data_IF_155921652731
#
_entry.id   IF_155921652731
#
_cell.length_a   1.000
_cell.length_b   1.000
_cell.length_c   1.000
_cell.angle_alpha   90.00
_cell.angle_beta   90.00
_cell.angle_gamma   90.00
#
_symmetry.space_group_name_H-M   'P 1'
#
loop_
_entity.id
_entity.type
_entity.pdbx_description
1 polymer ?
#
# COMPACT_ATOMS: atom_id res chain seq x y z
N UNK A 1 1.21 -11.46 10.02
CA UNK A 1 0.52 -11.64 11.98
C UNK A 1 0.52 -10.21 12.59
N UNK A 2 -0.72 -9.90 12.68
CA UNK A 2 -0.77 -8.69 13.45
C UNK A 2 -1.55 -8.97 14.98
N UNK A 3 -1.20 -8.59 15.60
CA UNK A 3 -1.20 -8.74 17.38
C UNK A 3 -1.12 -7.06 17.94
N UNK A 4 -2.21 -7.10 18.49
CA UNK A 4 -3.34 -6.02 19.41
C UNK A 4 -2.49 -6.58 20.82
N UNK A 5 -2.14 -5.41 22.20
CA UNK A 5 -1.60 -6.16 22.83
C UNK A 5 -2.18 -4.99 24.12
N UNK A 6 -3.02 -5.41 25.26
CA UNK A 6 -3.55 -4.46 26.16
C UNK A 6 -4.09 -2.96 25.39
N UNK A 7 -4.60 -3.26 24.23
CA UNK A 7 -5.29 -2.24 23.85
C UNK A 7 -6.14 -1.69 24.53
N UNK A 8 -5.78 0.10 24.82
CA UNK A 8 -6.98 0.85 25.22
C UNK A 8 -7.47 2.29 24.12
N UNK A 9 -8.83 2.60 24.16
CA UNK A 9 -8.94 3.26 23.08
C UNK A 9 -10.06 3.82 23.54
N UNK A 10 -10.49 5.16 23.90
CA UNK A 10 -11.42 6.08 24.64
C UNK A 10 -12.10 6.87 23.17
N UNK A 11 -13.27 7.24 23.22
CA UNK A 11 -13.88 8.36 21.99
C UNK A 11 -14.33 9.69 22.99
N UNK A 12 -13.88 10.77 23.55
CA UNK A 12 -14.30 11.61 24.37
C UNK A 12 -13.98 10.41 26.06
N UNK A 13 -15.35 10.92 26.93
CA UNK A 13 -15.23 9.95 28.21
C UNK A 13 -15.52 8.18 28.02
N UNK A 14 -16.16 8.41 27.01
CA UNK A 14 -16.56 6.56 26.24
C UNK A 14 -14.89 5.74 26.21
N UNK A 15 -14.99 4.98 26.82
CA UNK A 15 -13.97 4.37 26.32
C UNK A 15 -14.63 2.95 25.29
N UNK A 16 -14.04 2.20 24.21
CA UNK A 16 -14.18 1.76 23.35
C UNK A 16 -13.82 0.61 23.41
N UNK A 17 -12.66 0.13 23.70
CA UNK A 17 -11.69 -1.17 24.06
C UNK A 17 -10.43 -0.86 25.39
N UNK A 18 -10.57 -2.01 26.27
CA UNK A 18 -10.06 -1.52 27.77
C UNK A 18 -9.68 -3.03 27.38
N UNK A 19 -7.73 -2.84 27.70
CA UNK A 19 -7.04 -4.17 27.96
C UNK A 19 -7.46 -5.40 26.86
N UNK A 20 -7.38 -4.62 25.45
CA UNK A 20 -8.20 -5.74 24.27
C UNK A 20 -6.94 -6.55 23.95
N UNK A 21 -6.43 -7.94 24.11
CA UNK A 21 -5.64 -8.62 23.47
C UNK A 21 -6.05 -9.32 22.17
N UNK A 22 -5.52 -9.50 21.44
CA UNK A 22 -5.81 -10.20 20.15
C UNK A 22 -4.58 -10.44 19.07
N UNK A 23 -4.38 -11.36 18.47
CA UNK A 23 -3.94 -12.19 17.78
C UNK A 23 -4.77 -12.15 16.16
N UNK A 24 -4.05 -12.22 15.07
CA UNK A 24 -4.28 -12.41 13.80
C UNK A 24 -3.21 -13.24 13.56
N UNK A 25 -3.21 -14.75 13.11
CA UNK A 25 -2.64 -15.38 12.76
C UNK A 25 -2.45 -15.61 11.02
N UNK A 26 -1.67 -15.94 9.89
CA UNK A 26 -1.51 -15.95 8.61
C UNK A 26 -2.81 -17.42 8.59
N UNK A 27 -3.37 -16.82 7.55
CA UNK A 27 -4.33 -17.84 7.32
C UNK A 27 -5.84 -17.52 7.81
N UNK A 28 -6.05 -16.80 9.09
CA UNK A 28 -6.84 -16.61 9.94
C UNK A 28 -8.21 -15.38 9.20
N UNK A 29 -9.13 -16.10 9.15
CA UNK A 29 -10.91 -15.57 8.54
C UNK A 29 -11.42 -15.29 9.57
N UNK A 30 -11.62 -13.95 10.26
CA UNK A 30 -12.45 -13.42 11.09
C UNK A 30 -13.35 -12.67 10.85
N UNK A 31 -14.80 -12.40 11.63
CA UNK A 31 -15.80 -11.55 11.12
C UNK A 31 -15.77 -10.87 12.58
N UNK A 32 -16.03 -9.48 12.33
CA UNK A 32 -15.69 -8.64 13.63
C UNK A 32 -17.60 -7.94 13.82
N UNK A 33 -18.17 -8.86 14.88
CA UNK A 33 -19.55 -8.67 14.41
C UNK A 33 -19.97 -7.98 15.83
N UNK A 34 -21.31 -6.96 16.04
CA UNK A 34 -21.41 -5.97 17.12
C UNK A 34 -22.35 -5.16 16.74
N UNK A 35 -22.90 -4.35 17.26
CA UNK A 35 -24.07 -3.03 16.58
C UNK A 35 -23.65 -1.97 16.42
N UNK A 36 -24.22 -1.20 16.28
CA UNK A 36 -23.16 0.25 15.24
C UNK A 36 -23.10 1.11 16.55
N UNK A 37 -22.09 1.69 16.39
CA UNK A 37 -21.08 2.34 17.31
C UNK A 37 -20.42 1.47 18.15
N UNK A 38 -20.49 -0.12 17.72
CA UNK A 38 -19.43 -0.70 19.03
C UNK A 38 -18.27 -0.92 19.10
N UNK A 39 -17.67 0.03 17.69
CA UNK A 39 -15.93 0.42 17.35
C UNK A 39 -15.41 -0.57 16.35
N UNK A 40 -15.80 -1.36 15.94
CA UNK A 40 -15.65 -2.15 14.73
C UNK A 40 -14.78 -1.13 13.31
N UNK A 41 -15.27 -0.17 13.09
CA UNK A 41 -14.45 0.50 12.50
C UNK A 41 -13.55 1.40 12.74
N UNK A 42 -13.51 1.84 14.11
CA UNK A 42 -12.39 2.10 14.98
C UNK A 42 -11.21 1.05 15.15
N UNK A 43 -11.47 -0.34 15.13
CA UNK A 43 -10.34 -0.73 15.70
C UNK A 43 -9.77 -1.24 14.17
N UNK A 44 -10.47 -1.42 13.13
CA UNK A 44 -9.57 -1.44 11.99
C UNK A 44 -9.16 -0.31 11.41
N UNK A 45 -9.32 1.03 11.76
CA UNK A 45 -8.80 2.14 11.56
C UNK A 45 -7.45 1.70 12.46
N UNK A 46 -7.51 1.46 13.57
CA UNK A 46 -6.50 1.33 14.54
C UNK A 46 -5.23 -0.10 13.97
N UNK A 47 -5.77 -0.97 13.45
CA UNK A 47 -4.67 -2.16 13.01
C UNK A 47 -4.37 -1.66 11.49
N UNK A 48 -4.76 -0.81 10.99
CA UNK A 48 -4.34 0.14 9.76
C UNK A 48 -3.28 1.09 9.90
N UNK A 49 -3.17 1.23 11.60
CA UNK A 49 -2.21 2.20 11.61
C UNK A 49 -2.85 4.37 11.70
N UNK A 50 -4.13 4.28 11.04
CA UNK A 50 -5.02 5.19 11.13
C UNK A 50 -5.21 5.72 12.23
N UNK A 51 -5.12 5.67 13.40
CA UNK A 51 -5.48 5.96 14.95
C UNK A 51 -4.53 5.24 15.78
N UNK A 52 -3.77 6.38 16.35
CA UNK A 52 -3.72 5.72 17.54
C UNK A 52 -4.45 5.49 18.78
N UNK A 53 -3.40 4.25 19.39
CA UNK A 53 -4.26 3.72 20.73
C UNK A 53 -4.04 4.85 22.22
N UNK A 54 -4.90 4.53 23.16
CA UNK A 54 -4.53 5.49 24.56
C UNK A 54 -3.72 4.77 24.74
N UNK A 55 -3.11 3.47 25.42
CA UNK A 55 -2.01 2.65 25.82
C UNK A 55 -2.51 1.66 24.89
N UNK A 56 -1.44 0.41 25.50
CA UNK A 56 -1.45 -0.66 24.81
C UNK A 56 -0.34 -0.37 23.38
N UNK A 57 -0.62 -1.74 22.33
CA UNK A 57 0.72 -1.78 21.64
C UNK A 57 -0.20 -2.31 19.96
N UNK A 58 -0.04 -2.31 18.95
CA UNK A 58 -0.40 -2.62 17.41
C UNK A 58 0.76 -3.48 17.13
N UNK A 59 1.41 -4.35 16.66
CA UNK A 59 2.88 -5.41 17.04
C UNK A 59 2.28 -6.15 15.36
N UNK A 60 2.96 -5.82 14.41
CA UNK A 60 3.61 -6.34 12.95
C UNK A 60 3.89 -7.13 12.50
N UNK A 61 3.99 -8.09 12.00
CA UNK A 61 5.47 -9.02 11.49
C UNK A 61 6.18 -8.01 10.35
N UNK A 62 7.15 -8.18 10.26
CA UNK A 62 7.67 -7.45 9.33
C UNK A 62 7.33 -7.93 8.05
N UNK A 63 7.48 -7.06 7.00
CA UNK A 63 6.65 -7.68 6.03
C UNK A 63 5.34 -7.22 5.51
N UNK A 64 4.32 -7.31 6.86
CA UNK A 64 3.34 -7.63 6.71
C UNK A 64 2.52 -6.39 5.77
N UNK A 65 1.73 -6.67 4.36
CA UNK A 65 1.13 -5.84 3.64
C UNK A 65 -0.41 -5.69 4.54
N UNK A 66 -1.12 -4.67 4.92
CA UNK A 66 -2.63 -4.26 4.80
C UNK A 66 -3.15 -3.79 3.59
N UNK A 67 -4.22 -4.06 3.05
CA UNK A 67 -5.66 -4.03 2.93
C UNK A 67 -6.60 -3.44 3.11
N UNK A 68 -7.27 -2.39 2.70
CA UNK A 68 -8.84 -2.52 3.50
C UNK A 68 -9.56 -1.65 1.88
N UNK A 69 -10.67 -2.66 2.41
CA UNK A 69 -11.79 -2.29 1.12
C UNK A 69 -12.57 -1.47 2.23
N UNK A 70 -12.87 0.30 1.80
CA UNK A 70 -13.96 0.68 2.73
C UNK A 70 -15.99 0.14 2.55
N UNK A 71 -16.13 0.46 3.42
CA UNK A 71 -18.15 -0.24 3.32
C UNK A 71 -18.31 0.79 1.87
N UNK A 72 -18.28 2.45 2.06
CA UNK A 72 -18.32 3.13 0.95
C UNK A 72 -17.16 3.67 0.25
N UNK A 73 -16.88 3.17 -0.88
CA UNK A 73 -15.95 3.14 -2.19
C UNK A 73 -16.43 4.84 -2.75
N UNK A 74 -16.74 5.42 -2.16
CA UNK A 74 -16.77 6.82 -3.00
C UNK A 74 -16.24 8.01 -2.85
N UNK A 75 -14.97 7.77 -3.46
CA UNK A 75 -14.27 8.72 -4.07
C UNK A 75 -14.49 8.73 -5.26
N UNK A 76 -14.96 10.13 -5.85
CA UNK A 76 -14.79 10.27 -7.56
C UNK A 76 -13.90 10.28 -8.51
N UNK A 77 -13.47 9.52 -9.06
CA UNK A 77 -11.91 9.36 -9.99
C UNK A 77 -12.43 9.67 -10.95
N UNK A 78 -11.07 10.58 -11.00
CA UNK A 78 -11.72 11.31 -12.90
C UNK A 78 -10.90 10.98 -13.84
N UNK A 79 -11.15 9.32 -13.91
CA UNK A 79 -9.50 8.40 -14.94
C UNK A 79 -10.45 7.40 -15.08
N UNK A 80 -10.06 6.37 -16.08
CA UNK A 80 -10.48 4.82 -16.43
C UNK A 80 -10.13 4.11 -15.34
N UNK A 81 -10.90 3.01 -15.09
CA UNK A 81 -11.33 2.11 -14.22
C UNK A 81 -9.70 1.57 -14.28
N UNK A 82 -8.65 1.05 -15.47
CA UNK A 82 -7.56 0.85 -15.29
C UNK A 82 -6.47 2.06 -14.82
N UNK A 83 -6.61 3.20 -14.71
CA UNK A 83 -5.18 3.90 -14.46
C UNK A 83 -5.49 4.04 -12.59
N UNK A 84 -6.73 3.64 -12.31
CA UNK A 84 -6.95 3.49 -10.89
C UNK A 84 -6.35 2.23 -10.52
N UNK A 85 -6.76 0.88 -11.11
CA UNK A 85 -6.18 -0.50 -10.81
C UNK A 85 -4.72 -0.22 -10.80
N UNK A 86 -4.22 0.35 -11.76
CA UNK A 86 -2.92 0.77 -11.92
C UNK A 86 -2.26 1.54 -10.26
N UNK A 87 -2.63 2.63 -10.22
CA UNK A 87 -2.30 3.53 -8.72
C UNK A 87 -1.74 2.82 -7.85
N UNK A 88 -1.95 1.59 -7.56
CA UNK A 88 -1.44 0.98 -6.25
C UNK A 88 -0.56 0.58 -6.84
N UNK A 89 0.43 0.87 -7.89
CA UNK A 89 1.76 0.37 -8.34
C UNK A 89 2.22 2.10 -8.65
N UNK A 90 1.84 2.63 -8.53
CA UNK A 90 2.27 4.22 -8.78
C UNK A 90 3.83 4.53 -8.72
N UNK A 91 4.07 3.95 -7.76
CA UNK A 91 5.93 3.87 -7.17
C UNK A 91 6.44 3.18 -8.54
N UNK A 92 5.82 2.01 -8.59
CA UNK A 92 7.05 1.22 -10.04
C UNK A 92 6.68 2.10 -11.07
N UNK A 93 5.25 2.85 -11.28
CA UNK A 93 5.64 3.45 -12.79
C UNK A 93 5.98 4.77 -12.78
N UNK A 94 6.12 5.27 -11.56
CA UNK A 94 7.12 6.50 -11.28
C UNK A 94 8.42 6.16 -11.40
N UNK A 95 9.19 4.79 -11.24
CA UNK A 95 10.65 4.30 -11.03
C UNK A 95 10.92 4.18 -12.98
N UNK A 96 9.82 4.02 -13.47
CA UNK A 96 9.70 3.28 -15.28
C UNK A 96 9.80 4.63 -16.23
N UNK A 97 9.20 6.17 -15.40
CA UNK A 97 9.13 6.91 -16.07
C UNK A 97 10.58 8.10 -15.80
N UNK A 98 11.21 7.81 -14.59
CA UNK A 98 12.43 7.99 -14.15
C UNK A 98 13.89 7.17 -14.86
N UNK A 99 13.38 6.28 -15.28
CA UNK A 99 14.66 5.66 -16.35
C UNK A 99 14.15 6.20 -17.68
N UNK A 100 13.25 5.98 -17.90
CA UNK A 100 12.87 6.48 -19.25
C UNK A 100 13.47 7.89 -19.64
N UNK A 101 13.33 8.90 -18.83
CA UNK A 101 13.97 10.13 -18.85
C UNK A 101 15.73 9.84 -18.72
N UNK A 102 16.06 8.98 -17.44
CA UNK A 102 17.66 9.30 -17.63
C UNK A 102 18.06 8.10 -18.58
N UNK A 103 17.51 7.43 -19.49
CA UNK A 103 18.06 7.31 -20.93
C UNK A 103 18.15 8.80 -21.99
N UNK A 104 17.19 9.32 -21.93
CA UNK A 104 16.42 10.58 -23.01
C UNK A 104 18.28 11.22 -23.16
N UNK A 105 18.01 11.37 -21.34
CA UNK A 105 19.69 11.95 -21.27
C UNK A 105 20.79 11.56 -21.31
N UNK A 106 20.57 10.64 -21.10
CA UNK A 106 22.22 9.61 -21.52
C UNK A 106 22.43 9.17 -23.45
N UNK A 107 21.46 9.40 -24.14
CA UNK A 107 21.79 9.65 -25.62
C UNK A 107 22.37 10.55 -26.04
N UNK A 108 21.94 11.98 -25.15
CA UNK A 108 22.70 12.98 -25.43
C UNK A 108 24.12 13.62 -24.78
N UNK A 109 24.05 12.79 -24.07
CA UNK A 109 25.33 13.57 -22.80
C UNK A 109 26.72 13.01 -23.86
N UNK A 110 28.07 13.92 -23.38
CA UNK A 110 29.11 13.66 -23.65
C UNK A 110 29.44 12.75 -23.00
N UNK A 111 30.85 12.12 -23.87
CA UNK A 111 31.52 11.13 -23.09
C UNK A 111 32.29 11.78 -21.42
N UNK A 112 32.80 13.01 -21.95
CA UNK A 112 33.16 13.32 -21.06
C UNK A 112 32.78 14.04 -19.59
N UNK A 113 31.19 14.27 -19.58
CA UNK A 113 30.63 14.76 -18.59
C UNK A 113 30.72 14.32 -17.25
N UNK A 114 30.84 15.04 -16.39
CA UNK A 114 31.21 14.49 -14.78
C UNK A 114 29.75 13.96 -14.39
N UNK A 115 28.80 14.35 -15.01
CA UNK A 115 27.51 13.94 -14.27
C UNK A 115 27.30 12.14 -15.30
N UNK A 116 28.12 11.57 -15.79
CA UNK A 116 27.76 10.35 -16.97
C UNK A 116 27.57 9.25 -15.85
N UNK A 117 28.45 8.96 -15.47
CA UNK A 117 28.92 7.94 -14.09
C UNK A 117 27.35 7.61 -13.42
N UNK A 118 27.63 8.87 -12.47
CA UNK A 118 26.46 8.96 -11.26
C UNK A 118 24.91 8.58 -12.37
N UNK A 119 24.85 8.81 -13.58
CA UNK A 119 23.38 8.92 -14.03
C UNK A 119 23.55 7.35 -14.63
N UNK A 120 24.16 6.78 -14.92
CA UNK A 120 24.52 5.26 -15.46
C UNK A 120 24.24 4.60 -13.86
N UNK A 121 25.01 4.79 -12.98
CA UNK A 121 24.44 4.26 -11.52
C UNK A 121 23.29 4.22 -11.54
N UNK A 122 22.38 5.13 -11.27
CA UNK A 122 20.45 5.29 -10.94
C UNK A 122 20.19 4.77 -12.39
N UNK A 123 20.28 4.93 -13.15
CA UNK A 123 19.47 3.85 -14.27
C UNK A 123 19.50 2.30 -13.78
N UNK A 124 20.78 2.03 -13.17
CA UNK A 124 21.04 0.51 -13.26
C UNK A 124 20.28 -0.47 -11.88
N UNK A 125 20.53 1.26 -10.81
CA UNK A 125 19.63 0.58 -9.64
C UNK A 125 18.18 1.01 -9.86
N UNK A 126 17.44 1.54 -10.91
CA UNK A 126 16.10 1.72 -11.48
C UNK A 126 15.76 0.60 -11.81
N UNK A 127 16.32 0.35 -12.98
CA UNK A 127 16.45 -1.07 -14.12
C UNK A 127 16.38 -2.08 -13.39
N UNK A 128 17.40 -2.50 -12.12
CA UNK A 128 17.26 -3.87 -11.25
C UNK A 128 15.94 -3.96 -10.34
N UNK A 129 15.76 -2.60 -9.79
CA UNK A 129 13.94 -2.71 -9.25
C UNK A 129 13.01 -2.84 -10.93
N UNK A 130 13.10 -2.84 -11.20
CA UNK A 130 11.98 -2.86 -12.40
C UNK A 130 12.17 -4.35 -12.87
N UNK A 131 13.03 -4.87 -12.71
CA UNK A 131 12.99 -5.94 -13.33
C UNK A 131 12.93 -7.41 -12.22
N UNK A 132 12.90 -6.97 -11.08
CA UNK A 132 12.49 -7.67 -9.56
C UNK A 132 10.71 -7.60 -9.23
N UNK A 133 10.34 -6.05 -9.76
CA UNK A 133 9.20 -5.96 -9.65
C UNK A 133 7.91 -6.57 -10.61
N UNK A 134 8.13 -7.13 -11.58
CA UNK A 134 7.78 -7.60 -12.83
C UNK A 134 6.84 -6.95 -12.98
N UNK A 135 7.32 -5.50 -13.55
CA UNK A 135 6.45 -4.04 -14.21
C UNK A 135 5.43 -4.47 -15.57
N UNK A 136 6.32 -5.41 -16.28
CA UNK A 136 5.87 -5.87 -17.91
C UNK A 136 4.19 -6.48 -17.73
N UNK A 137 4.24 -7.39 -16.87
CA UNK A 137 3.07 -7.32 -16.36
C UNK A 137 2.24 -6.96 -15.93
N UNK A 138 2.34 -5.98 -15.11
CA UNK A 138 1.13 -5.16 -13.94
C UNK A 138 0.02 -4.68 -14.76
N UNK A 139 0.22 -3.99 -16.11
CA UNK A 139 -1.32 -3.64 -17.03
C UNK A 139 -1.91 -4.99 -17.55
N UNK A 140 -1.21 -6.17 -18.10
CA UNK A 140 -1.65 -7.04 -18.39
C UNK A 140 -2.41 -7.78 -17.11
N UNK A 141 -2.16 -7.76 -15.90
CA UNK A 141 -2.83 -8.26 -15.09
C UNK A 141 -3.85 -7.49 -15.08
N UNK A 142 -3.77 -6.28 -14.31
CA UNK A 142 -4.65 -5.39 -14.32
C UNK A 142 -6.22 -5.89 -15.39
N UNK A 143 -5.86 -5.16 -16.76
CA UNK A 143 -6.74 -5.96 -17.44
C UNK A 143 -7.19 -6.94 -17.83
N UNK A 144 -6.73 -8.44 -17.57
CA UNK A 144 -7.31 -9.36 -17.19
C UNK A 144 -7.98 -9.34 -15.72
N UNK A 145 -7.61 -8.58 -14.66
CA UNK A 145 -8.97 -9.11 -14.03
C UNK A 145 -10.17 -7.94 -14.14
N UNK A 146 -9.80 -6.79 -14.95
CA UNK A 146 -10.78 -6.06 -15.03
C UNK A 146 -12.05 -6.48 -16.46
N UNK A 147 -11.43 -7.70 -17.01
CA UNK A 147 -11.80 -8.15 -17.79
C UNK A 147 -13.16 -9.12 -17.14
N UNK A 148 -12.44 -9.91 -15.94
CA UNK A 148 -12.61 -10.78 -15.54
C UNK A 148 -13.92 -10.36 -14.89
N UNK A 149 -13.67 -9.22 -14.17
CA UNK A 149 -15.01 -8.35 -13.01
C UNK A 149 -15.69 -7.42 -14.39
N UNK A 150 -16.17 -7.89 -15.60
CA UNK A 150 -17.04 -7.47 -16.57
C UNK A 150 -16.85 -5.69 -17.19
N UNK A 151 -15.43 -5.37 -17.01
CA UNK A 151 -15.00 -3.80 -17.38
C UNK A 151 -14.34 -3.71 -18.74
#
# INVERSE_FOLDING_TARGET
MIQLQNLRYSIGPRILFDQLDWVLAPGDRCALVGPNGAGKTTLIRIMLGELSCDAGARVMARGTRLGYLPQEAAERYDGTVLERALEAHRSVLAMREELDELHQRLEGIAPEDPHLEALLERAGELQHVLELSDEHALESRARRVLSGLGF
#
